data_IF_170831004118
#
_entry.id   IF_170831004118
#
_cell.length_a   1.000
_cell.length_b   1.000
_cell.length_c   1.000
_cell.angle_alpha   90.00
_cell.angle_beta   90.00
_cell.angle_gamma   90.00
#
_symmetry.space_group_name_H-M   'P 1'
#
loop_
_entity.id
_entity.type
_entity.pdbx_description
1 polymer ?
#
# COMPACT_ATOMS: atom_id res chain seq x y z
N UNK A 1 3.57 -12.75 46.41
CA UNK A 1 3.43 -11.41 45.01
C UNK A 1 4.44 -11.38 44.83
N UNK A 2 4.69 -11.22 43.16
CA UNK A 2 5.74 -10.72 42.68
C UNK A 2 5.23 -8.77 41.76
N UNK A 3 6.28 -8.44 42.01
CA UNK A 3 5.33 -6.81 41.46
C UNK A 3 5.48 -6.92 39.67
N UNK A 4 4.48 -7.12 38.73
CA UNK A 4 4.12 -5.98 37.86
C UNK A 4 5.54 -5.72 36.76
N UNK A 5 5.08 -6.21 35.98
CA UNK A 5 5.68 -5.92 34.33
C UNK A 5 5.82 -4.27 33.78
N UNK A 6 7.25 -4.00 33.72
CA UNK A 6 6.75 -2.80 32.44
C UNK A 6 7.57 -3.20 31.21
N UNK A 7 6.76 -2.07 30.26
CA UNK A 7 6.85 -2.17 28.96
C UNK A 7 8.33 -1.45 28.62
N UNK A 8 9.25 -1.95 27.98
CA UNK A 8 10.34 -0.95 27.10
C UNK A 8 9.53 -0.21 26.12
N UNK A 9 9.65 1.25 26.36
CA UNK A 9 9.53 2.15 25.53
C UNK A 9 9.93 2.02 23.99
N UNK A 10 9.56 2.64 23.01
CA UNK A 10 9.95 2.35 21.45
C UNK A 10 11.17 3.18 21.04
N UNK A 11 12.07 2.51 21.21
CA UNK A 11 13.30 2.89 20.60
C UNK A 11 13.63 3.19 19.38
N UNK A 12 12.93 3.62 18.00
CA UNK A 12 13.11 3.65 16.58
C UNK A 12 14.32 3.39 16.39
N UNK A 13 15.49 3.65 17.10
CA UNK A 13 17.01 3.35 16.24
C UNK A 13 17.48 2.72 17.31
N UNK A 14 18.13 1.81 16.61
CA UNK A 14 19.16 0.55 17.16
C UNK A 14 20.37 1.67 17.20
N UNK A 15 21.39 1.55 18.93
CA UNK A 15 22.76 2.31 18.86
C UNK A 15 23.50 2.63 17.03
N UNK A 16 24.01 1.40 16.46
CA UNK A 16 24.57 1.66 15.43
C UNK A 16 23.93 2.74 14.73
N UNK A 17 22.35 2.61 14.54
CA UNK A 17 21.75 3.61 14.05
C UNK A 17 22.17 5.13 14.14
N UNK A 18 22.06 5.12 15.36
CA UNK A 18 22.01 6.65 16.11
C UNK A 18 23.74 6.82 15.59
N UNK A 19 24.80 5.88 16.03
CA UNK A 19 26.05 6.81 15.24
C UNK A 19 26.27 6.70 13.70
N UNK A 20 25.63 5.87 12.98
CA UNK A 20 25.50 6.43 11.57
C UNK A 20 24.66 7.48 11.66
N UNK A 21 23.47 8.24 11.81
CA UNK A 21 22.87 9.28 11.98
C UNK A 21 23.80 10.59 12.21
N UNK A 22 24.71 10.10 12.96
CA UNK A 22 25.29 11.49 13.94
C UNK A 22 26.17 11.71 13.15
N UNK A 23 27.35 10.48 12.08
CA UNK A 23 28.29 10.80 11.12
C UNK A 23 27.47 11.28 9.61
N UNK A 24 26.77 11.12 9.51
CA UNK A 24 25.58 11.72 8.28
C UNK A 24 25.33 13.53 8.68
N UNK A 25 25.41 13.55 9.56
CA UNK A 25 24.31 14.65 9.64
C UNK A 25 25.95 16.09 9.12
N UNK A 26 26.85 15.73 10.43
CA UNK A 26 28.42 16.68 10.41
C UNK A 26 28.94 16.62 9.27
N UNK A 27 28.16 16.09 7.80
CA UNK A 27 28.96 16.47 6.66
C UNK A 27 28.05 16.88 5.86
N UNK A 28 26.58 17.10 6.07
CA UNK A 28 25.39 17.88 5.48
C UNK A 28 26.00 19.20 5.57
N UNK A 29 26.46 19.78 4.53
CA UNK A 29 26.57 21.28 4.20
C UNK A 29 25.31 22.15 3.83
N UNK A 30 25.16 23.34 4.29
CA UNK A 30 23.85 23.99 4.25
C UNK A 30 24.05 24.83 3.27
N UNK A 31 22.87 24.99 2.33
CA UNK A 31 22.56 25.75 1.07
C UNK A 31 23.28 27.24 1.42
N UNK A 32 24.35 27.66 1.10
CA UNK A 32 24.32 28.88 1.62
C UNK A 32 22.99 30.12 0.50
N UNK A 33 22.94 30.80 1.14
CA UNK A 33 21.63 31.71 1.02
C UNK A 33 20.31 32.11 1.51
N UNK A 34 20.38 31.49 2.92
CA UNK A 34 18.96 32.03 3.42
C UNK A 34 19.85 32.33 5.20
N UNK A 35 19.54 33.33 6.02
CA UNK A 35 19.78 33.15 7.32
C UNK A 35 18.47 32.88 8.00
N UNK A 36 18.67 31.89 8.71
CA UNK A 36 17.73 31.82 9.69
C UNK A 36 17.49 32.37 10.74
N UNK A 37 16.86 33.44 10.78
CA UNK A 37 16.20 34.00 12.11
C UNK A 37 14.76 32.94 12.66
N UNK A 38 15.43 33.35 13.79
CA UNK A 38 14.34 32.30 14.76
C UNK A 38 12.89 32.45 15.14
N UNK A 39 12.19 32.37 14.07
CA UNK A 39 10.73 32.69 14.25
C UNK A 39 10.38 31.97 15.49
N UNK A 40 9.92 32.30 16.38
CA UNK A 40 9.10 31.83 17.54
C UNK A 40 7.91 30.77 16.84
N UNK A 41 7.98 29.22 17.06
CA UNK A 41 6.96 28.64 16.90
C UNK A 41 5.93 28.69 18.14
N UNK A 42 4.32 29.54 17.58
CA UNK A 42 3.29 29.00 18.83
C UNK A 42 3.35 28.08 18.98
N UNK A 43 3.09 28.27 20.63
CA UNK A 43 2.67 27.20 21.15
C UNK A 43 1.42 26.29 21.41
N UNK A 44 1.49 25.50 20.64
CA UNK A 44 0.68 24.23 20.11
C UNK A 44 -0.48 23.99 20.59
N UNK A 45 -0.24 23.67 22.12
CA UNK A 45 -0.96 23.20 23.30
C UNK A 45 -1.87 24.47 23.59
N UNK A 46 -1.49 25.87 23.23
CA UNK A 46 -2.44 26.86 23.73
C UNK A 46 -3.98 26.58 22.87
N UNK A 47 -3.40 26.64 21.35
CA UNK A 47 -4.54 26.44 20.55
C UNK A 47 -5.40 25.26 20.64
N UNK A 48 -5.25 24.40 21.13
CA UNK A 48 -6.06 22.84 21.42
C UNK A 48 -7.11 23.14 22.48
N UNK A 49 -6.62 24.22 23.42
CA UNK A 49 -7.08 24.33 24.53
C UNK A 49 -8.41 25.05 24.79
N UNK A 50 -8.55 26.27 23.42
CA UNK A 50 -9.55 26.90 23.36
C UNK A 50 -10.70 26.33 22.40
N UNK A 51 -10.65 25.35 21.70
CA UNK A 51 -11.66 24.43 20.50
C UNK A 51 -12.13 23.67 21.47
N UNK A 52 -12.17 23.80 22.36
CA UNK A 52 -12.92 22.14 23.40
C UNK A 52 -13.73 23.41 24.50
N UNK A 53 -14.11 24.53 24.64
CA UNK A 53 -15.12 25.23 25.25
C UNK A 53 -16.41 25.44 24.80
N UNK A 54 -17.39 25.10 23.40
CA UNK A 54 -18.22 24.89 23.64
C UNK A 54 -19.64 23.55 23.90
N UNK A 55 -20.42 24.11 24.39
CA UNK A 55 -22.06 23.09 24.65
C UNK A 55 -22.47 22.60 23.25
N UNK A 56 -22.97 21.98 22.72
CA UNK A 56 -23.86 22.16 21.99
C UNK A 56 -24.60 20.52 22.31
N UNK A 57 -25.85 20.95 22.52
CA UNK A 57 -26.87 20.47 22.74
C UNK A 57 -27.24 18.73 22.23
N UNK A 58 -27.71 18.00 22.93
CA UNK A 58 -28.13 16.63 22.66
C UNK A 58 -29.38 16.36 21.38
N UNK A 59 -29.08 16.03 20.16
CA UNK A 59 -30.39 15.77 19.42
C UNK A 59 -30.64 14.23 19.26
N UNK A 60 -31.68 13.63 19.78
CA UNK A 60 -32.35 12.60 19.80
C UNK A 60 -32.53 12.03 18.17
N UNK A 61 -32.32 10.64 18.55
CA UNK A 61 -32.74 10.11 17.30
C UNK A 61 -34.25 9.49 16.72
N UNK A 62 -34.51 9.53 15.82
CA UNK A 62 -35.82 9.54 15.27
C UNK A 62 -36.01 7.91 14.62
N UNK A 63 -37.10 7.16 15.47
CA UNK A 63 -36.97 5.69 15.20
C UNK A 63 -37.78 5.70 14.14
N UNK A 64 -37.22 4.95 13.15
CA UNK A 64 -37.81 4.33 11.54
C UNK A 64 -37.40 2.80 11.41
N UNK A 65 -38.33 2.08 11.30
CA UNK A 65 -38.53 0.70 10.80
C UNK A 65 -37.83 0.13 9.92
N UNK A 66 -37.12 -1.34 10.12
CA UNK A 66 -35.83 -2.25 9.14
C UNK A 66 -36.77 -2.90 7.61
N UNK A 67 -36.10 -2.52 7.17
CA UNK A 67 -36.54 -2.64 5.69
C UNK A 67 -35.29 -2.65 4.64
N UNK A 68 -35.31 -3.91 4.17
CA UNK A 68 -34.50 -4.52 3.22
C UNK A 68 -32.77 -4.29 3.19
N UNK A 69 -32.58 -5.66 3.68
CA UNK A 69 -30.93 -5.99 3.23
C UNK A 69 -30.17 -5.71 1.80
N UNK A 70 -29.69 -4.58 1.99
CA UNK A 70 -28.95 -4.59 0.55
C UNK A 70 -28.12 -4.87 0.93
N UNK A 71 -27.16 -6.06 0.53
CA UNK A 71 -26.26 -6.38 0.24
C UNK A 71 -25.22 -5.17 -0.28
N UNK A 72 -24.75 -4.38 0.79
CA UNK A 72 -23.67 -3.05 1.00
C UNK A 72 -22.63 -3.30 -0.03
N UNK A 73 -22.29 -3.13 -1.20
CA UNK A 73 -21.31 -2.65 -1.63
C UNK A 73 -20.52 -2.08 -0.36
N UNK A 74 -19.53 -2.26 0.05
CA UNK A 74 -18.51 -2.00 1.00
C UNK A 74 -18.12 -0.57 0.45
N UNK A 75 -17.92 0.11 0.91
CA UNK A 75 -17.51 1.79 0.78
C UNK A 75 -16.25 1.13 0.24
N UNK A 76 -15.46 2.03 -0.65
CA UNK A 76 -14.20 2.22 -1.09
C UNK A 76 -12.69 1.52 -0.47
N UNK A 77 -13.16 1.96 1.30
CA UNK A 77 -12.03 2.11 2.06
C UNK A 77 -10.99 0.73 2.25
N UNK A 78 -12.01 0.00 2.47
CA UNK A 78 -12.01 -1.31 3.00
C UNK A 78 -11.83 -2.33 1.66
N UNK A 79 -11.13 -2.46 0.63
CA UNK A 79 -11.22 -3.60 -0.24
C UNK A 79 -9.68 -4.25 0.10
N UNK A 80 -9.86 -4.94 1.27
CA UNK A 80 -8.40 -6.18 1.23
C UNK A 80 -8.10 -6.69 0.21
N UNK A 81 -7.00 -7.11 -0.19
CA UNK A 81 -6.62 -7.83 -1.00
C UNK A 81 -6.02 -9.45 -0.26
N UNK A 82 -6.73 -10.13 -1.19
CA UNK A 82 -6.52 -11.66 -0.81
C UNK A 82 -5.64 -12.51 -0.77
N UNK A 83 -4.99 -13.19 -0.68
CA UNK A 83 -4.08 -14.49 -1.29
C UNK A 83 -4.69 -14.96 -2.70
N UNK A 84 -3.96 -14.93 -3.69
CA UNK A 84 -4.26 -16.05 -4.67
C UNK A 84 -5.24 -17.12 -4.78
N UNK A 85 -6.17 -17.54 -5.27
CA UNK A 85 -6.71 -18.44 -5.31
C UNK A 85 -5.96 -19.82 -5.95
N UNK A 86 -5.66 -20.65 -5.25
CA UNK A 86 -5.27 -21.87 -5.04
C UNK A 86 -5.09 -22.69 -6.84
N UNK A 87 -6.66 -22.81 -6.94
CA UNK A 87 -6.95 -23.49 -8.78
C UNK A 87 -6.06 -22.33 -9.15
N UNK A 88 -6.52 -21.13 -9.25
CA UNK A 88 -5.86 -20.14 -10.72
C UNK A 88 -4.52 -19.75 -10.15
N UNK A 89 -3.80 -20.12 -8.89
CA UNK A 89 -2.29 -20.23 -8.64
C UNK A 89 -1.72 -21.49 -9.94
N UNK A 90 -2.41 -22.61 -9.71
CA UNK A 90 -1.90 -23.76 -10.08
C UNK A 90 -2.25 -24.23 -11.55
N UNK A 91 -3.42 -22.75 -12.01
CA UNK A 91 -3.66 -23.02 -13.65
C UNK A 91 -2.71 -22.22 -14.12
N UNK A 92 -2.32 -20.96 -13.78
CA UNK A 92 -1.38 -20.24 -14.41
C UNK A 92 0.33 -20.83 -14.19
N UNK A 93 0.38 -21.25 -13.05
CA UNK A 93 1.27 -22.40 -12.89
C UNK A 93 1.85 -23.55 -14.06
N UNK A 94 0.60 -23.81 -14.67
CA UNK A 94 0.35 -24.44 -15.66
C UNK A 94 0.27 -24.28 -17.05
N UNK A 95 0.14 -23.24 -17.39
CA UNK A 95 0.04 -22.51 -17.90
C UNK A 95 -1.70 -22.52 -18.65
N UNK A 96 -2.13 -23.29 -18.29
CA UNK A 96 -4.30 -22.96 -18.35
C UNK A 96 -4.72 -21.88 -18.59
N UNK A 97 -3.71 -20.89 -17.55
CA UNK A 97 -4.31 -19.56 -17.61
C UNK A 97 -2.96 -18.42 -17.51
N UNK A 98 -3.11 -17.68 -18.93
CA UNK A 98 -1.96 -16.87 -19.28
C UNK A 98 -1.63 -15.88 -18.80
N UNK A 99 -0.57 -15.12 -18.11
CA UNK A 99 0.32 -14.10 -17.42
C UNK A 99 0.19 -13.38 -18.64
N UNK A 100 -0.56 -12.49 -18.94
CA UNK A 100 -0.52 -11.48 -20.08
C UNK A 100 0.12 -10.39 -20.14
N UNK A 101 1.27 -9.65 -19.26
CA UNK A 101 2.00 -9.01 -18.95
C UNK A 101 2.49 -8.93 -17.59
N UNK A 102 4.54 -8.81 -18.01
CA UNK A 102 5.52 -8.96 -17.17
C UNK A 102 6.29 -7.48 -16.46
N UNK A 103 6.87 -7.33 -15.95
CA UNK A 103 7.71 -6.35 -15.14
C UNK A 103 8.77 -6.77 -14.14
N UNK A 104 9.71 -6.63 -14.90
CA UNK A 104 11.17 -6.95 -13.88
C UNK A 104 11.50 -5.55 -13.40
N UNK A 105 11.69 -5.99 -12.00
CA UNK A 105 12.12 -5.16 -10.91
C UNK A 105 13.50 -5.33 -10.66
N UNK A 106 14.30 -6.66 -11.01
CA UNK A 106 15.14 -6.60 -10.19
C UNK A 106 16.36 -5.44 -10.17
N UNK A 107 17.64 -5.51 -9.61
CA UNK A 107 18.76 -4.54 -9.27
C UNK A 107 17.98 -3.15 -9.31
N UNK A 108 16.62 -2.50 -9.28
CA UNK A 108 16.31 -1.54 -8.79
C UNK A 108 16.08 -1.06 -7.30
N UNK A 109 16.47 0.50 -7.14
CA UNK A 109 16.14 0.89 -5.71
C UNK A 109 14.81 0.85 -6.11
N UNK A 110 14.33 1.22 -4.56
CA UNK A 110 13.16 1.13 -3.98
C UNK A 110 12.05 2.27 -4.86
N UNK A 111 12.19 3.12 -4.56
CA UNK A 111 11.91 4.65 -5.55
C UNK A 111 11.56 4.23 -6.88
N UNK A 112 12.50 3.70 -7.67
CA UNK A 112 12.73 3.57 -9.06
C UNK A 112 11.72 2.54 -9.02
N UNK A 113 11.77 1.34 -8.47
CA UNK A 113 10.81 0.14 -8.42
C UNK A 113 9.22 0.66 -8.29
N UNK A 114 8.99 1.44 -7.38
CA UNK A 114 7.37 1.96 -6.75
C UNK A 114 7.18 2.36 -7.66
N UNK A 115 7.26 3.76 -8.48
CA UNK A 115 7.24 4.12 -9.72
C UNK A 115 6.53 3.68 -11.00
N UNK A 116 7.79 2.43 -11.64
CA UNK A 116 7.78 2.01 -12.52
C UNK A 116 6.60 0.72 -12.20
N UNK A 117 6.35 0.18 -10.77
CA UNK A 117 5.04 -1.12 -10.81
C UNK A 117 4.02 0.09 -10.84
N UNK A 118 4.07 0.95 -10.25
CA UNK A 118 2.51 1.67 -10.29
C UNK A 118 2.17 1.92 -11.74
N UNK A 119 3.04 2.71 -12.34
CA UNK A 119 2.94 2.86 -14.23
C UNK A 119 2.08 1.38 -14.91
N UNK A 120 3.12 0.73 -14.73
CA UNK A 120 2.62 -1.04 -15.36
C UNK A 120 1.22 -1.60 -14.93
N UNK A 121 0.90 -1.00 -13.04
CA UNK A 121 -0.26 -1.86 -13.08
C UNK A 121 -1.68 -0.99 -13.52
N UNK A 122 -1.05 0.52 -13.62
CA UNK A 122 -2.23 1.60 -14.24
C UNK A 122 -2.43 1.07 -15.69
N UNK A 123 -1.12 0.87 -16.04
CA UNK A 123 -1.44 0.34 -17.80
C UNK A 123 -1.94 -0.85 -17.88
N UNK A 124 -1.58 -1.67 -17.30
CA UNK A 124 -2.31 -2.91 -17.25
C UNK A 124 -3.60 -3.42 -17.01
N UNK A 125 -3.94 -2.46 -16.15
CA UNK A 125 -5.99 -2.50 -15.47
C UNK A 125 -6.08 -1.61 -16.62
N UNK A 126 -5.76 -0.37 -17.28
CA UNK A 126 -6.05 0.43 -17.95
C UNK A 126 -6.63 -0.72 -19.53
N UNK A 127 -5.45 -1.60 -19.71
CA UNK A 127 -5.99 -2.41 -20.86
C UNK A 127 -6.90 -3.47 -20.68
N UNK A 128 -7.55 -3.69 -19.19
CA UNK A 128 -8.34 -4.85 -18.81
C UNK A 128 -7.66 -5.85 -18.48
N UNK A 129 -6.20 -6.44 -18.68
CA UNK A 129 -5.18 -7.31 -18.53
C UNK A 129 -5.88 -8.23 -17.03
N UNK A 130 -6.22 -9.23 -16.66
CA UNK A 130 -6.56 -10.03 -15.51
C UNK A 130 -5.25 -10.15 -14.65
N UNK A 131 -4.29 -11.08 -15.11
CA UNK A 131 -3.28 -11.65 -14.45
C UNK A 131 -1.92 -11.04 -15.24
N UNK A 132 -0.78 -10.41 -14.49
CA UNK A 132 -0.09 -10.02 -14.80
C UNK A 132 1.67 -10.77 -13.84
N UNK A 133 2.54 -10.53 -13.82
CA UNK A 133 3.88 -11.14 -13.06
C UNK A 133 4.92 -9.82 -13.29
N UNK A 134 5.14 -9.95 -11.32
CA UNK A 134 6.45 -8.77 -11.50
C UNK A 134 7.74 -9.67 -10.36
N UNK A 135 8.35 -9.19 -11.21
CA UNK A 135 9.44 -9.87 -10.71
C UNK A 135 10.18 -8.91 -9.82
N UNK A 136 10.70 -9.45 -8.60
CA UNK A 136 11.44 -8.69 -7.62
C UNK A 136 12.51 -9.05 -7.22
N UNK A 137 13.24 -10.50 -7.94
CA UNK A 137 14.53 -10.86 -7.79
C UNK A 137 14.41 -11.43 -6.29
N UNK A 138 15.64 -12.51 -6.05
CA UNK A 138 15.40 -13.17 -5.28
C UNK A 138 16.07 -12.41 -3.40
N UNK A 139 16.87 -11.14 -4.10
CA UNK A 139 17.86 -10.47 -2.83
C UNK A 139 19.76 -10.72 -3.59
N UNK A 140 20.21 -10.03 -2.87
CA UNK A 140 21.63 -10.05 -3.08
C UNK A 140 22.54 -11.05 -2.19
N UNK A 141 22.16 -11.37 -0.93
CA UNK A 141 22.63 -12.26 -0.45
C UNK A 141 22.11 -13.85 -0.12
N UNK A 142 22.46 -14.65 -0.28
CA UNK A 142 22.15 -16.58 -0.12
C UNK A 142 21.64 -16.48 1.68
N UNK A 143 19.96 -16.40 1.35
CA UNK A 143 19.10 -16.12 2.81
C UNK A 143 18.71 -15.04 3.22
N UNK A 144 18.85 -13.97 2.75
CA UNK A 144 18.12 -12.54 2.51
C UNK A 144 17.55 -12.57 2.07
N UNK A 145 15.87 -11.74 2.28
CA UNK A 145 14.61 -11.25 1.94
C UNK A 145 15.69 -10.66 0.53
N UNK A 146 15.53 -10.26 -0.74
CA UNK A 146 15.86 -9.26 -1.23
C UNK A 146 14.16 -7.94 -1.12
N UNK A 147 15.19 -6.57 -1.10
CA UNK A 147 14.87 -5.42 -0.21
C UNK A 147 12.87 -5.34 -0.96
N UNK A 148 12.85 -5.39 -2.41
CA UNK A 148 11.83 -5.28 -3.44
C UNK A 148 10.79 -6.46 -2.83
N UNK A 149 11.20 -7.53 -2.71
CA UNK A 149 10.15 -8.74 -2.72
C UNK A 149 9.68 -8.37 -1.15
N UNK A 150 10.34 -7.63 0.04
CA UNK A 150 9.68 -6.95 1.18
C UNK A 150 8.67 -5.87 0.99
N UNK A 151 9.35 -5.16 0.06
CA UNK A 151 8.35 -3.78 -0.28
C UNK A 151 7.24 -4.05 -1.29
N UNK A 152 7.24 -5.08 -2.14
CA UNK A 152 6.21 -4.94 -3.01
C UNK A 152 4.53 -5.46 -2.49
N UNK A 153 4.47 -6.56 -1.42
CA UNK A 153 3.85 -6.84 -0.47
C UNK A 153 3.01 -5.61 0.03
N UNK A 154 3.96 -4.93 0.74
CA UNK A 154 3.58 -3.52 1.25
C UNK A 154 3.11 -2.48 0.41
N UNK A 155 3.19 -2.18 -0.37
CA UNK A 155 2.84 -1.50 -1.22
C UNK A 155 1.58 -1.47 -1.85
N UNK A 156 1.27 -2.93 -2.53
CA UNK A 156 -0.25 -3.61 -2.39
C UNK A 156 -1.17 -3.23 -1.36
N UNK A 157 -0.55 -3.04 -0.10
CA UNK A 157 -1.76 -3.02 0.91
C UNK A 157 -1.87 -1.50 0.78
N UNK A 158 -1.46 -0.58 0.18
CA UNK A 158 -1.45 0.81 0.33
C UNK A 158 -2.66 1.36 -0.80
N UNK A 159 -3.51 2.33 -0.31
CA UNK A 159 -4.64 2.63 -0.86
C UNK A 159 -4.31 2.61 -2.85
N UNK A 160 -3.40 3.61 -3.01
CA UNK A 160 -3.20 3.45 -4.33
C UNK A 160 -3.02 2.11 -5.14
N UNK A 161 -2.92 1.15 -4.42
CA UNK A 161 -2.20 -0.12 -5.18
C UNK A 161 -3.63 -1.09 -5.05
N UNK A 162 -3.99 -0.73 -4.06
CA UNK A 162 -5.38 -1.62 -3.74
C UNK A 162 -6.58 -1.18 -4.66
N UNK A 163 -6.54 -0.06 -5.45
CA UNK A 163 -7.56 0.29 -6.32
C UNK A 163 -7.17 -0.81 -7.89
N UNK A 164 -6.03 -1.46 -8.13
CA UNK A 164 -5.46 -1.90 -9.08
C UNK A 164 -5.17 -4.00 -8.69
N UNK A 165 -5.09 -3.65 -7.55
CA UNK A 165 -5.00 -5.16 -7.26
C UNK A 165 -5.87 -5.94 -6.33
N UNK A 166 -6.33 -6.90 -7.00
CA UNK A 166 -7.56 -7.81 -5.99
C UNK A 166 -7.11 -8.69 -5.48
N UNK A 167 -5.46 -9.49 -5.93
CA UNK A 167 -5.09 -10.94 -5.38
C UNK A 167 -3.56 -10.68 -5.68
N UNK A 168 -2.57 -11.24 -4.89
CA UNK A 168 -1.16 -11.51 -5.46
C UNK A 168 -0.89 -12.71 -4.37
N UNK A 169 0.33 -13.49 -5.32
CA UNK A 169 0.70 -15.10 -4.50
C UNK A 169 2.47 -14.68 -4.97
N UNK A 170 3.29 -15.37 -4.64
CA UNK A 170 4.67 -15.93 -4.58
C UNK A 170 4.04 -17.40 -5.98
N UNK A 171 5.47 -16.63 -7.49
CA UNK A 171 4.98 -17.69 -8.43
C UNK A 171 5.46 -18.80 -8.23
N UNK A 172 5.08 -19.78 -9.31
CA UNK A 172 5.76 -21.35 -9.10
C UNK A 172 7.28 -21.13 -9.58
N UNK A 173 7.74 -22.47 -8.70
CA UNK A 173 9.60 -22.65 -8.86
C UNK A 173 10.02 -22.21 -10.29
N UNK A 174 9.15 -22.60 -11.24
CA UNK A 174 9.98 -22.47 -12.77
C UNK A 174 9.59 -20.88 -13.34
N UNK A 175 8.88 -20.00 -12.55
CA UNK A 175 8.24 -18.65 -12.85
C UNK A 175 9.04 -17.87 -11.88
N UNK A 176 10.54 -18.66 -11.41
CA UNK A 176 11.19 -17.60 -10.48
C UNK A 176 10.77 -17.72 -9.10
N UNK A 177 9.82 -18.79 -8.41
CA UNK A 177 9.36 -19.06 -7.26
C UNK A 177 9.24 -17.82 -5.72
N UNK A 178 9.82 -17.54 -5.38
CA UNK A 178 10.13 -16.52 -4.35
C UNK A 178 10.62 -15.20 -4.80
N UNK A 179 10.91 -14.88 -6.21
CA UNK A 179 11.62 -13.64 -6.18
C UNK A 179 10.56 -13.36 -7.74
N UNK A 180 9.55 -14.03 -7.70
CA UNK A 180 8.47 -13.29 -8.38
C UNK A 180 6.95 -13.30 -7.79
N UNK A 181 5.87 -12.51 -8.17
CA UNK A 181 4.88 -12.72 -7.58
C UNK A 181 3.32 -12.84 -8.88
N UNK A 182 3.12 -14.28 -8.86
CA UNK A 182 1.28 -13.76 -9.56
C UNK A 182 0.45 -12.54 -8.96
N UNK A 183 -0.37 -11.56 -9.88
CA UNK A 183 -1.14 -10.47 -9.53
C UNK A 183 -1.94 -10.79 -10.17
N UNK A 184 -3.11 -10.23 -9.65
CA UNK A 184 -4.55 -10.51 -10.00
C UNK A 184 -5.37 -9.18 -10.03
N UNK A 185 -5.21 -8.51 -11.24
CA UNK A 185 -5.68 -6.85 -11.30
C UNK A 185 -7.03 -7.04 -10.90
N UNK A 186 -7.87 -6.15 -10.66
CA UNK A 186 -8.87 -5.64 -10.04
C UNK A 186 -9.73 -5.88 -11.71
N UNK A 187 -11.13 -6.05 -11.87
CA UNK A 187 -11.86 -5.66 -13.22
C UNK A 187 -12.30 -4.26 -13.18
N UNK A 188 -12.03 -3.63 -14.12
CA UNK A 188 -12.55 -2.26 -15.06
C UNK A 188 -13.90 -2.70 -14.13
N UNK A 189 -14.72 -2.28 -13.54
CA UNK A 189 -15.82 -1.75 -13.51
C UNK A 189 -16.16 -0.71 -15.10
N UNK A 190 -17.00 -1.28 -15.76
CA UNK A 190 -17.86 -0.55 -17.11
C UNK A 190 -18.97 0.56 -16.31
N UNK A 191 -18.21 1.11 -15.84
CA UNK A 191 -19.68 2.74 -15.74
C UNK A 191 -20.72 2.19 -17.20
N UNK A 192 -21.59 1.47 -16.69
CA UNK A 192 -22.13 1.42 -18.37
C UNK A 192 -23.36 2.50 -18.49
N UNK A 193 -22.52 3.90 -19.29
CA UNK A 193 -22.82 5.21 -19.79
C UNK A 193 -24.14 4.78 -20.08
N UNK A 194 -25.20 5.26 -19.44
CA UNK A 194 -26.53 5.40 -18.99
C UNK A 194 -27.36 6.75 -20.30
N UNK A 195 -26.64 6.45 -21.66
CA UNK A 195 -26.81 6.97 -22.52
C UNK A 195 -28.48 6.26 -23.34
N UNK A 196 -29.27 5.97 -22.51
CA UNK A 196 -30.47 5.57 -23.10
C UNK A 196 -31.41 6.94 -23.10
N UNK A 197 -31.20 8.23 -23.10
CA UNK A 197 -32.07 9.40 -23.87
C UNK A 197 -32.58 9.12 -25.31
N UNK A 198 -34.01 8.85 -24.87
CA UNK A 198 -35.07 8.31 -26.24
C UNK A 198 -34.92 8.93 -26.98
N UNK A 199 -35.12 8.46 -28.84
CA UNK A 199 -35.90 9.12 -29.68
C UNK A 199 -37.01 8.29 -30.34
N UNK A 200 -38.10 9.20 -29.65
CA UNK A 200 -38.92 9.26 -30.00
C UNK A 200 -39.63 8.09 -31.43
#
# INVERSE_FOLDING_TARGET
MPPRSEKPGKDYLRAEDRILWETVAKTARPLAGKKAEPEALPDFKALMAEEQEKPGAKIAPPAGEPGRSRKGFSAPGEMPIQPLDRPTHRKIAKGRVDIEARIDLHGLTQNEAHGLLYGFLVNAHARGLRHVMVITGKGRSLGSEGILRQAVPHWFSTPLFRLLVSAYEDAARHHGGHGALYVRLRRQTRQNTFGGIGRR
#
